data_IF_438324657473
#
_entry.id   IF_438324657473
#
_cell.length_a   1.000
_cell.length_b   1.000
_cell.length_c   1.000
_cell.angle_alpha   90.00
_cell.angle_beta   90.00
_cell.angle_gamma   90.00
#
_symmetry.space_group_name_H-M   'P 1'
#
loop_
_entity.id
_entity.type
_entity.pdbx_description
1 polymer ?
#
# COMPACT_ATOMS: atom_id res chain seq x y z
N UNK A 1 -1.24 -13.50 14.81
CA UNK A 1 -0.49 -13.43 15.46
C UNK A 1 -0.50 -12.78 17.24
N UNK A 2 -1.87 -13.06 17.58
CA UNK A 2 -2.61 -12.68 18.59
C UNK A 2 -2.86 -11.35 18.70
N UNK A 3 -3.03 -10.16 19.46
CA UNK A 3 -3.38 -8.84 18.85
C UNK A 3 -2.54 -8.13 18.38
N UNK A 4 -2.72 -7.34 17.14
CA UNK A 4 -2.08 -6.82 16.18
C UNK A 4 -1.43 -5.08 17.05
N UNK A 5 -0.26 -5.21 16.70
CA UNK A 5 0.08 -3.84 17.31
C UNK A 5 0.64 -2.86 16.05
N UNK A 6 1.74 -3.49 15.16
CA UNK A 6 1.93 -2.28 14.43
C UNK A 6 2.36 -2.99 13.14
N UNK A 7 1.81 -2.32 11.92
CA UNK A 7 2.35 -2.58 10.60
C UNK A 7 3.45 -1.82 10.23
N UNK A 8 4.00 -2.07 9.78
CA UNK A 8 5.41 -1.06 8.52
C UNK A 8 5.69 -1.78 7.40
N UNK A 9 4.86 -1.12 6.60
CA UNK A 9 5.25 -1.27 4.95
C UNK A 9 6.39 -0.41 4.56
N UNK A 10 7.24 -0.95 3.94
CA UNK A 10 8.25 0.04 3.39
C UNK A 10 8.04 -0.70 1.77
N UNK A 11 7.59 0.78 1.01
CA UNK A 11 7.46 0.70 -0.48
C UNK A 11 8.05 1.65 -1.02
N UNK A 12 9.33 2.31 -0.74
CA UNK A 12 10.27 3.06 -1.46
C UNK A 12 11.26 2.45 -1.97
N UNK A 13 11.02 3.89 -3.22
CA UNK A 13 11.75 3.00 -4.44
C UNK A 13 12.37 3.99 -4.79
N UNK A 14 13.47 3.72 -6.29
CA UNK A 14 13.81 5.28 -7.31
C UNK A 14 13.15 4.71 -8.01
N UNK A 15 11.78 6.22 -8.57
CA UNK A 15 11.32 5.79 -9.77
C UNK A 15 11.20 7.13 -10.56
N UNK A 16 12.01 7.12 -11.86
CA UNK A 16 11.89 8.44 -13.02
C UNK A 16 11.14 8.19 -13.95
N UNK A 17 9.80 9.25 -13.55
CA UNK A 17 9.30 9.44 -14.93
C UNK A 17 9.52 10.71 -15.67
N UNK A 18 9.18 10.61 -16.79
CA UNK A 18 9.60 11.90 -17.99
C UNK A 18 7.93 12.27 -18.29
N UNK A 19 6.71 11.87 -17.94
CA UNK A 19 5.54 12.14 -18.57
C UNK A 19 4.57 12.41 -17.75
N UNK A 20 3.03 12.31 -18.14
CA UNK A 20 1.87 12.68 -17.79
C UNK A 20 2.26 12.41 -16.22
N UNK A 21 2.64 12.23 -15.34
CA UNK A 21 2.48 11.56 -14.14
C UNK A 21 3.41 12.72 -13.33
N UNK A 22 4.36 13.32 -14.28
CA UNK A 22 4.97 14.77 -13.80
C UNK A 22 4.39 15.67 -13.58
N UNK A 23 2.57 16.02 -14.21
CA UNK A 23 2.32 17.28 -14.87
C UNK A 23 0.76 16.73 -14.01
N UNK A 24 0.81 17.91 -13.27
CA UNK A 24 -0.36 18.26 -12.49
C UNK A 24 -1.72 18.46 -12.63
N UNK A 25 -1.50 19.03 -14.03
CA UNK A 25 -2.64 19.44 -14.74
C UNK A 25 -3.42 17.68 -15.51
N UNK A 26 -2.48 17.12 -15.06
CA UNK A 26 -3.17 15.53 -15.49
C UNK A 26 -3.44 14.37 -14.82
N UNK A 27 -2.22 14.34 -13.80
CA UNK A 27 -2.14 13.04 -12.77
C UNK A 27 -3.34 12.89 -11.37
N UNK A 28 -3.88 14.18 -11.07
CA UNK A 28 -4.38 14.06 -10.19
C UNK A 28 -4.16 14.36 -8.81
N UNK A 29 -2.45 13.69 -8.83
CA UNK A 29 -2.11 13.57 -7.49
C UNK A 29 -0.31 13.39 -7.89
N UNK A 30 0.45 13.22 -7.00
CA UNK A 30 1.59 12.84 -6.89
C UNK A 30 1.82 11.61 -6.93
N UNK A 31 3.20 10.68 -6.37
CA UNK A 31 3.47 9.50 -6.32
C UNK A 31 2.86 8.70 -5.59
N UNK A 32 2.01 8.89 -4.06
CA UNK A 32 1.03 8.01 -2.97
C UNK A 32 -0.31 8.06 -3.80
N UNK A 33 -0.67 9.15 -4.95
CA UNK A 33 -2.23 8.62 -5.69
C UNK A 33 -1.52 7.92 -6.98
N UNK A 34 -0.52 8.31 -7.91
CA UNK A 34 -0.81 7.18 -8.58
C UNK A 34 -0.24 5.99 -8.40
N UNK A 35 1.06 5.12 -7.70
CA UNK A 35 1.28 4.08 -6.96
C UNK A 35 1.35 3.84 -5.87
N UNK A 36 1.20 4.89 -5.24
CA UNK A 36 0.52 4.49 -3.73
C UNK A 36 -0.77 3.66 -3.23
N UNK A 37 -1.94 3.97 -4.01
CA UNK A 37 -2.72 3.71 -4.09
C UNK A 37 -2.84 2.12 -3.91
N UNK A 38 -1.96 1.27 -4.48
CA UNK A 38 -2.14 0.33 -4.52
C UNK A 38 -1.51 -0.21 -2.96
N UNK A 39 -0.62 0.55 -2.33
CA UNK A 39 -0.51 -0.16 -1.05
C UNK A 39 -0.98 0.14 0.08
N UNK A 40 -2.25 1.33 -0.09
CA UNK A 40 -3.10 1.88 0.75
C UNK A 40 -4.15 0.92 0.56
N UNK A 41 -4.66 0.09 -0.67
CA UNK A 41 -5.49 -0.67 -0.66
C UNK A 41 -5.03 -2.47 -0.20
N UNK A 42 -3.58 -2.50 -0.32
CA UNK A 42 -3.21 -3.14 0.60
C UNK A 42 -3.40 -3.73 2.20
N UNK A 43 -3.08 -2.01 2.40
CA UNK A 43 -3.21 -2.09 4.60
C UNK A 43 -4.43 -1.89 4.82
N UNK A 44 -5.23 -1.22 3.56
CA UNK A 44 -6.87 -1.02 3.57
C UNK A 44 -7.48 -2.74 3.37
N UNK A 45 -6.74 -3.90 3.26
CA UNK A 45 -7.01 -4.82 3.69
C UNK A 45 -6.75 -6.24 4.06
N UNK A 46 -5.59 -5.74 4.72
CA UNK A 46 -5.10 -6.28 6.10
C UNK A 46 -6.14 -7.31 6.79
N UNK A 47 -7.59 -7.49 6.92
CA UNK A 47 -8.12 -7.89 7.61
C UNK A 47 -8.89 -7.27 8.51
N UNK A 48 -8.76 -5.97 9.03
CA UNK A 48 -8.79 -5.35 9.63
C UNK A 48 -9.14 -3.88 9.43
N UNK A 49 -10.50 -3.61 9.65
CA UNK A 49 -10.77 -1.98 9.37
C UNK A 49 -10.05 -0.68 9.56
N UNK A 50 -9.96 0.36 8.85
CA UNK A 50 -9.11 1.09 9.15
C UNK A 50 -10.27 2.76 9.37
N UNK A 51 -10.20 3.06 10.35
CA UNK A 51 -10.72 3.96 11.19
C UNK A 51 -10.37 5.69 10.71
N UNK A 52 -9.02 5.91 9.98
CA UNK A 52 -9.34 6.79 10.09
C UNK A 52 -7.52 7.34 9.27
N UNK A 53 -6.95 7.70 8.76
CA UNK A 53 -5.34 7.80 8.03
C UNK A 53 -4.98 9.34 8.17
N UNK A 54 -3.74 9.56 8.07
CA UNK A 54 -2.64 11.18 8.06
C UNK A 54 -1.44 10.45 7.39
N UNK A 55 -1.71 11.47 6.32
CA UNK A 55 -0.26 12.01 5.75
C UNK A 55 0.64 12.68 6.28
N UNK A 56 1.93 12.41 5.98
CA UNK A 56 3.28 13.77 6.00
C UNK A 56 4.49 13.71 4.49
N UNK A 57 4.25 14.58 4.45
CA UNK A 57 4.90 14.61 3.14
C UNK A 57 6.14 14.89 4.07
N UNK A 58 7.49 14.21 3.61
CA UNK A 58 9.02 15.22 4.00
C UNK A 58 9.00 16.00 2.80
N UNK A 59 9.63 16.92 3.36
CA UNK A 59 10.51 18.39 2.42
C UNK A 59 9.70 18.54 1.58
N UNK A 60 8.23 19.49 1.70
CA UNK A 60 7.57 19.78 0.71
C UNK A 60 8.29 20.88 -0.26
N UNK A 61 7.83 20.64 -1.53
CA UNK A 61 8.99 21.03 -2.56
C UNK A 61 8.07 22.14 -3.39
N UNK A 62 6.92 22.33 -3.30
CA UNK A 62 5.54 22.87 -3.86
C UNK A 62 5.19 22.58 -5.27
N UNK A 63 5.56 21.12 -5.76
CA UNK A 63 5.12 20.24 -6.77
C UNK A 63 4.39 19.07 -6.68
N UNK A 64 4.13 18.04 -7.10
CA UNK A 64 3.64 16.82 -7.13
C UNK A 64 4.39 15.77 -5.85
N UNK A 65 3.90 15.67 -5.02
CA UNK A 65 4.68 14.70 -3.63
C UNK A 65 5.13 13.43 -4.22
N UNK A 66 6.33 13.54 -4.45
CA UNK A 66 7.06 12.11 -4.35
C UNK A 66 7.09 11.35 -3.38
N UNK A 67 6.98 11.67 -2.09
CA UNK A 67 7.21 10.79 -0.92
C UNK A 67 6.43 11.43 -0.20
N UNK A 68 5.84 10.65 0.14
CA UNK A 68 5.31 10.07 1.69
C UNK A 68 4.97 9.23 2.50
N UNK A 69 4.37 9.62 3.93
CA UNK A 69 4.41 8.36 5.26
C UNK A 69 3.37 8.61 5.34
N UNK A 70 2.38 7.31 5.16
CA UNK A 70 0.65 7.56 6.21
C UNK A 70 1.09 6.83 7.11
N UNK A 71 0.05 7.01 7.91
CA UNK A 71 -0.28 6.62 9.22
C UNK A 71 -1.58 6.06 9.01
N UNK A 72 -1.73 4.69 9.38
CA UNK A 72 -3.07 4.17 9.35
C UNK A 72 -3.79 4.05 10.98
N UNK A 73 -4.91 4.20 11.06
CA UNK A 73 -5.66 3.81 12.75
C UNK A 73 -6.30 2.86 12.80
N UNK A 74 -6.56 1.74 12.60
CA UNK A 74 -7.67 0.53 12.30
C UNK A 74 -8.51 0.31 13.80
N UNK A 75 -9.61 -0.46 13.39
CA UNK A 75 -10.67 -0.86 14.38
C UNK A 75 -10.01 -1.18 15.84
N UNK A 76 -9.32 -2.28 15.93
CA UNK A 76 -8.52 -2.85 17.06
C UNK A 76 -7.40 -2.39 17.80
N UNK A 77 -7.17 -0.73 17.23
CA UNK A 77 -5.82 0.61 18.03
C UNK A 77 -4.79 -0.37 17.55
N UNK A 78 -5.01 -1.29 16.41
CA UNK A 78 -3.25 -1.37 15.47
C UNK A 78 -2.94 -0.27 15.21
N UNK A 79 -2.16 0.13 14.54
CA UNK A 79 -1.11 1.43 13.73
C UNK A 79 -0.52 1.20 12.82
N UNK A 80 -0.77 1.45 11.86
CA UNK A 80 0.24 0.99 10.49
C UNK A 80 0.87 2.16 9.83
N UNK A 81 2.04 2.33 9.02
CA UNK A 81 3.06 2.93 8.32
C UNK A 81 3.14 2.88 7.26
N UNK A 82 2.60 3.29 6.20
CA UNK A 82 3.67 3.25 5.10
C UNK A 82 3.81 4.43 4.90
N UNK A 83 5.54 3.75 4.64
CA UNK A 83 6.48 4.55 3.56
C UNK A 83 6.62 4.42 2.19
N UNK A 84 6.28 5.46 1.46
CA UNK A 84 6.10 5.20 0.15
C UNK A 84 6.90 6.85 -0.78
N UNK A 85 8.13 6.09 -1.79
CA UNK A 85 8.93 7.36 -2.13
C UNK A 85 9.29 6.83 -3.39
N UNK A 86 9.02 7.20 -4.06
CA UNK A 86 9.72 7.18 -5.92
C UNK A 86 11.41 8.21 -5.97
N UNK A 87 12.11 8.67 -4.80
CA UNK A 87 13.38 9.26 -4.68
C UNK A 87 14.28 8.57 -3.96
N UNK A 88 14.12 7.73 -3.32
CA UNK A 88 14.56 7.04 -2.16
C UNK A 88 15.38 5.63 -3.05
N UNK A 89 16.52 5.69 -3.29
CA UNK A 89 17.50 4.46 -4.08
C UNK A 89 17.76 3.43 -2.75
N UNK A 90 16.74 2.26 -3.63
CA UNK A 90 16.93 1.09 -2.31
C UNK A 90 17.92 0.29 -3.18
N UNK A 91 18.48 -0.74 -2.47
CA UNK A 91 19.28 -2.02 -2.43
C UNK A 91 18.15 -2.84 -3.86
N UNK A 92 19.51 -3.10 -4.38
CA UNK A 92 18.84 -3.93 -5.89
C UNK A 92 17.50 -3.43 -6.63
N UNK A 93 17.29 -2.43 -6.40
CA UNK A 93 16.04 -1.61 -7.29
C UNK A 93 15.52 -1.49 -6.90
N UNK A 94 14.86 -2.24 -5.87
CA UNK A 94 13.63 -2.95 -5.46
C UNK A 94 13.29 -3.81 -3.88
N UNK A 95 14.12 -4.29 -3.50
CA UNK A 95 14.00 -5.12 -2.26
C UNK A 95 13.57 -4.73 -1.15
N UNK A 96 12.85 -4.75 -0.61
CA UNK A 96 12.08 -3.97 0.41
C UNK A 96 11.62 -4.85 1.49
N UNK A 97 11.56 -4.82 2.81
CA UNK A 97 11.23 -5.46 4.34
C UNK A 97 9.87 -4.78 3.83
N UNK A 98 9.56 -5.68 4.85
CA UNK A 98 8.09 -4.94 5.55
C UNK A 98 7.66 -5.63 6.97
N UNK A 99 7.09 -5.52 7.85
CA UNK A 99 6.75 -6.57 8.85
C UNK A 99 5.51 -5.99 9.58
N UNK A 100 4.72 -7.21 10.07
CA UNK A 100 3.57 -6.92 10.88
C UNK A 100 3.77 -7.69 12.20
N UNK A 101 3.73 -6.69 13.38
CA UNK A 101 3.90 -7.04 14.74
C UNK A 101 2.50 -7.42 15.69
N UNK A 102 2.55 -8.24 16.48
CA UNK A 102 1.23 -8.55 17.42
C UNK A 102 1.98 -9.41 18.45
N UNK A 103 1.15 -9.65 19.47
CA UNK A 103 1.41 -9.89 20.80
C UNK A 103 2.14 -11.42 21.43
N UNK A 104 1.76 -12.75 19.99
CA UNK A 104 2.14 -13.73 19.46
C UNK A 104 3.56 -14.05 18.72
N UNK A 105 3.31 -12.96 18.17
CA UNK A 105 4.06 -12.98 16.64
C UNK A 105 4.45 -11.85 15.99
N UNK A 106 5.26 -12.54 14.92
CA UNK A 106 5.71 -11.39 13.87
C UNK A 106 5.62 -11.98 12.46
N UNK A 107 5.48 -11.09 11.37
CA UNK A 107 5.77 -11.59 9.93
C UNK A 107 6.63 -10.45 9.17
N UNK A 108 7.68 -10.93 9.07
CA UNK A 108 8.01 -10.07 7.78
C UNK A 108 8.35 -10.78 6.76
N UNK A 109 8.04 -9.75 5.65
CA UNK A 109 7.94 -10.06 4.17
C UNK A 109 8.53 -9.29 3.37
N UNK A 110 8.99 -9.85 2.41
CA UNK A 110 9.89 -8.66 1.17
C UNK A 110 8.71 -8.54 0.48
N UNK A 111 8.67 -6.74 0.45
CA UNK A 111 7.22 -6.47 -0.15
C UNK A 111 6.89 -6.76 -1.61
N UNK A 112 7.71 -7.05 -2.39
CA UNK A 112 7.11 -7.46 -4.08
C UNK A 112 6.90 -9.35 -3.59
N UNK A 113 6.35 -10.03 -2.84
CA UNK A 113 5.76 -11.05 -2.23
C UNK A 113 7.36 -12.32 -2.55
N UNK A 114 8.62 -12.00 -2.38
CA UNK A 114 9.53 -13.05 -2.71
C UNK A 114 9.56 -14.01 -1.41
N UNK A 115 9.44 -13.56 -0.50
CA UNK A 115 9.68 -14.43 0.61
C UNK A 115 8.68 -13.89 1.90
N UNK A 116 8.49 -14.65 2.96
CA UNK A 116 7.68 -14.66 3.84
C UNK A 116 8.01 -15.32 5.40
N UNK A 117 8.60 -14.78 6.45
CA UNK A 117 8.72 -15.04 7.46
C UNK A 117 8.20 -14.80 9.05
N UNK A 118 7.86 -16.17 9.22
CA UNK A 118 6.45 -15.85 10.58
C UNK A 118 7.38 -16.58 11.83
N UNK A 119 7.46 -15.60 13.10
CA UNK A 119 7.90 -15.80 13.97
C UNK A 119 6.70 -15.57 14.86
N UNK A 120 7.22 -16.56 16.26
CA UNK A 120 5.98 -16.71 17.35
C UNK A 120 5.77 -18.35 17.66
N UNK A 121 4.36 -18.73 18.44
CA UNK A 121 4.21 -19.57 18.34
C UNK A 121 4.17 -20.47 17.55
N UNK A 122 4.12 -20.34 16.32
CA UNK A 122 4.97 -21.22 14.72
C UNK A 122 5.69 -20.28 14.42
N UNK A 123 6.89 -21.17 13.82
CA UNK A 123 7.97 -20.70 12.80
C UNK A 123 7.87 -21.48 11.31
N UNK A 124 7.46 -20.36 10.48
CA UNK A 124 7.25 -20.92 9.61
C UNK A 124 8.40 -19.84 7.99
N UNK A 125 8.46 -20.55 7.48
CA UNK A 125 9.34 -20.04 5.84
C UNK A 125 8.52 -20.05 4.63
N UNK A 126 7.59 -19.11 4.46
CA UNK A 126 7.09 -19.22 2.81
C UNK A 126 7.69 -18.86 1.67
N UNK A 127 7.71 -19.17 0.57
CA UNK A 127 8.23 -18.80 -0.80
C UNK A 127 6.97 -18.88 -1.40
N UNK A 128 6.33 -17.69 -1.70
CA UNK A 128 4.89 -17.52 -2.61
C UNK A 128 5.32 -18.26 -4.46
N UNK A 129 6.42 -18.37 -4.67
CA UNK A 129 6.73 -18.48 -6.00
C UNK A 129 6.35 -17.24 -6.64
N UNK A 130 7.75 -17.41 -8.26
CA UNK A 130 7.88 -16.29 -8.92
C UNK A 130 6.51 -16.21 -9.87
N UNK A 131 5.35 -17.11 -10.10
CA UNK A 131 5.24 -16.85 -10.98
C UNK A 131 3.40 -16.12 -11.56
N UNK A 132 3.13 -15.37 -10.48
CA UNK A 132 2.31 -14.41 -10.55
C UNK A 132 2.76 -13.80 -9.54
N UNK A 133 3.79 -12.87 -9.61
CA UNK A 133 4.13 -11.77 -9.01
C UNK A 133 3.16 -10.35 -8.31
N UNK A 134 3.23 -10.12 -10.02
CA UNK A 134 2.12 -9.04 -10.48
C UNK A 134 0.58 -9.24 -9.94
N UNK A 135 -0.30 -10.47 -9.60
CA UNK A 135 -1.35 -10.61 -9.11
C UNK A 135 -1.96 -10.72 -10.64
N UNK A 136 -1.84 -10.49 -11.65
CA UNK A 136 -2.44 -10.13 -13.11
C UNK A 136 -3.44 -11.65 -13.06
N UNK A 137 -2.59 -12.65 -13.09
CA UNK A 137 -3.21 -13.78 -13.18
C UNK A 137 -4.35 -14.01 -12.19
N UNK A 138 -4.13 -14.13 -10.80
CA UNK A 138 -5.45 -13.71 -9.52
C UNK A 138 -6.58 -13.01 -10.14
N UNK A 139 -6.31 -11.64 -10.83
CA UNK A 139 -6.92 -10.45 -10.84
C UNK A 139 -8.07 -10.75 -12.24
N UNK A 140 -7.22 -11.08 -13.30
CA UNK A 140 -7.84 -11.58 -14.48
C UNK A 140 -9.16 -12.35 -14.19
N UNK A 141 -8.09 -13.88 -13.28
CA UNK A 141 -9.37 -14.68 -13.09
C UNK A 141 -10.35 -14.86 -12.57
N UNK A 142 -10.41 -13.59 -11.29
CA UNK A 142 -11.64 -13.69 -10.50
C UNK A 142 -12.24 -12.22 -11.48
N UNK A 143 -11.91 -11.74 -12.62
CA UNK A 143 -12.75 -10.48 -12.55
C UNK A 143 -13.67 -11.54 -13.91
N UNK A 144 -13.28 -12.10 -14.52
CA UNK A 144 -13.93 -13.26 -15.60
C UNK A 144 -14.37 -14.23 -15.08
N UNK A 145 -14.63 -14.66 -14.18
CA UNK A 145 -15.62 -15.13 -12.66
C UNK A 145 -16.58 -14.63 -12.73
N UNK A 146 -16.50 -13.43 -12.06
CA UNK A 146 -17.51 -12.08 -11.48
C UNK A 146 -18.82 -12.34 -13.07
N UNK A 147 -18.21 -11.44 -14.22
CA UNK A 147 -18.43 -11.61 -15.48
C UNK A 147 -18.92 -12.53 -15.72
N UNK A 148 -19.03 -14.09 -15.86
CA UNK A 148 -19.64 -15.30 -16.00
C UNK A 148 -20.45 -15.73 -15.19
N UNK A 149 -20.34 -15.10 -13.90
CA UNK A 149 -21.75 -15.32 -12.73
C UNK A 149 -22.66 -14.22 -12.29
N UNK A 150 -22.29 -13.05 -12.82
CA UNK A 150 -23.21 -12.07 -12.01
C UNK A 150 -22.37 -11.44 -10.78
N UNK A 151 -21.54 -12.22 -9.91
CA UNK A 151 -21.19 -12.40 -8.91
C UNK A 151 -20.84 -10.67 -8.79
N UNK A 152 -20.01 -10.11 -7.84
CA UNK A 152 -19.01 -9.14 -7.44
C UNK A 152 -17.70 -9.61 -7.28
N UNK A 153 -17.27 -9.31 -7.94
CA UNK A 153 -15.56 -9.62 -7.85
C UNK A 153 -14.46 -8.88 -6.46
N UNK A 154 -13.85 -9.75 -6.07
CA UNK A 154 -13.00 -9.59 -4.52
C UNK A 154 -12.38 -7.82 -4.53
N UNK A 155 -12.44 -6.72 -5.68
CA UNK A 155 -11.85 -6.21 -5.96
C UNK A 155 -13.09 -5.11 -6.13
N UNK A 156 -14.02 -4.84 -5.26
CA UNK A 156 -15.46 -3.93 -5.96
C UNK A 156 -15.22 -2.50 -5.89
N UNK A 157 -15.77 -1.79 -6.86
CA UNK A 157 -15.83 -0.06 -6.97
C UNK A 157 -15.90 0.10 -5.61
N UNK A 158 -16.71 -0.16 -4.74
CA UNK A 158 -16.61 0.48 -3.19
C UNK A 158 -15.20 0.48 -2.76
N UNK A 159 -14.68 -0.92 -2.79
CA UNK A 159 -13.11 -1.11 -2.06
C UNK A 159 -12.16 0.31 -3.23
N UNK A 160 -12.50 0.39 -4.28
CA UNK A 160 -11.40 1.55 -5.15
C UNK A 160 -11.73 2.52 -4.80
N UNK A 161 -13.22 2.97 -4.65
CA UNK A 161 -13.54 4.63 -3.92
C UNK A 161 -13.43 4.67 -2.36
N UNK A 162 -13.54 3.81 -1.51
CA UNK A 162 -12.80 3.76 -0.04
C UNK A 162 -11.43 4.25 -0.32
N UNK A 163 -10.74 3.40 -1.10
CA UNK A 163 -9.35 4.06 -1.29
C UNK A 163 -8.70 5.22 -1.55
N UNK A 164 -9.43 5.53 -2.72
CA UNK A 164 -9.14 7.17 -2.88
C UNK A 164 -9.97 8.08 -1.97
N UNK A 165 -10.62 7.60 -0.94
CA UNK A 165 -11.08 8.67 0.00
C UNK A 165 -9.78 8.31 1.07
N UNK A 166 -9.57 7.40 1.42
CA UNK A 166 -8.11 6.95 2.43
C UNK A 166 -7.27 8.30 1.77
N UNK A 167 -6.56 8.07 0.37
CA UNK A 167 -5.76 9.28 -0.02
C UNK A 167 -6.10 10.36 0.16
N UNK A 168 -7.21 10.79 -0.02
CA UNK A 168 -8.02 12.05 -0.01
C UNK A 168 -7.50 12.70 1.68
N UNK A 169 -7.88 11.57 2.27
CA UNK A 169 -7.68 12.08 3.53
C UNK A 169 -5.89 12.16 4.16
N UNK A 170 -5.18 11.46 3.63
CA UNK A 170 -3.81 11.36 3.77
C UNK A 170 -3.50 12.89 2.73
N UNK A 171 -3.99 13.13 1.65
CA UNK A 171 -3.51 14.23 1.44
C UNK A 171 -4.11 15.88 1.89
N UNK A 172 -4.94 16.16 2.33
CA UNK A 172 -5.95 16.71 3.45
C UNK A 172 -5.13 16.88 4.59
N UNK A 173 -4.32 15.75 5.43
CA UNK A 173 -3.90 16.10 6.52
C UNK A 173 -2.26 15.98 6.45
N UNK A 174 -1.77 15.93 5.43
CA UNK A 174 -0.40 16.73 4.83
C UNK A 174 -0.51 18.44 4.17
N UNK A 175 -1.42 18.48 4.23
CA UNK A 175 -1.86 19.58 3.48
C UNK A 175 -2.19 20.09 2.26
N UNK A 176 -1.89 19.02 1.39
CA UNK A 176 -1.80 18.57 -0.07
C UNK A 176 -2.99 18.95 -0.99
N UNK A 177 -3.20 19.92 -1.92
CA UNK A 177 -4.11 19.65 -2.69
C UNK A 177 -3.94 18.90 -3.57
N UNK A 178 -5.49 17.95 -3.68
CA UNK A 178 -5.62 17.35 -4.87
C UNK A 178 -6.37 18.10 -6.25
N UNK A 179 -5.58 17.81 -7.43
CA UNK A 179 -6.16 18.32 -8.94
C UNK A 179 -7.35 17.76 -8.97
N UNK A 180 -8.20 18.86 -9.04
CA UNK A 180 -9.62 18.27 -9.73
C UNK A 180 -9.98 17.99 -10.88
#
# INVERSE_FOLDING_TARGET
>A
LGDMLFININAMKQQHNADWREDAAMSGGGALFEGGIHWVNFLANIGIGVTTVRGIQPHPNGGLERSMQVIFNYENGAVGNLFYSWEVPTLFKGLRISRIFGREGSLTFESNGIFMVVRGRKKRLVFPGFADISGFTGMFTDFTAALRTGTAPKLTFDIARRDVQLIRQAYATAELKQTD
#
